data_IF_467669167235
#
_entry.id   IF_467669167235
#
_cell.length_a   1.000
_cell.length_b   1.000
_cell.length_c   1.000
_cell.angle_alpha   90.00
_cell.angle_beta   90.00
_cell.angle_gamma   90.00
#
_symmetry.space_group_name_H-M   'P 1'
#
loop_
_entity.id
_entity.type
_entity.pdbx_description
1 polymer ?
#
# COMPACT_ATOMS: atom_id res chain seq x y z
N UNK A 1 -0.23 8.47 3.31
CA UNK A 1 -2.02 8.24 3.44
C UNK A 1 -2.40 7.55 1.83
N UNK A 2 -3.44 6.70 2.45
CA UNK A 2 -4.28 6.05 1.49
C UNK A 2 -5.61 6.60 1.75
N UNK A 3 -6.49 6.57 0.14
CA UNK A 3 -7.76 5.98 1.09
C UNK A 3 -8.32 4.86 1.31
N UNK A 4 -9.05 4.46 2.23
CA UNK A 4 -9.85 3.09 3.18
C UNK A 4 -9.98 2.38 2.13
N UNK A 5 -10.77 2.87 1.17
CA UNK A 5 -10.67 1.85 -0.55
C UNK A 5 -9.93 1.80 -1.28
N UNK A 6 -8.03 2.14 -1.20
CA UNK A 6 -6.84 1.96 -1.38
C UNK A 6 -7.37 2.61 -2.91
N UNK A 7 -8.44 3.65 -3.57
CA UNK A 7 -8.18 4.55 -4.61
C UNK A 7 -7.36 5.22 -5.12
N UNK A 8 -7.25 5.88 -4.43
CA UNK A 8 -5.59 6.63 -4.49
C UNK A 8 -5.14 6.67 -3.36
N UNK A 9 -3.82 7.55 -3.25
CA UNK A 9 -2.94 8.08 -2.24
C UNK A 9 -2.65 9.29 -2.51
N UNK A 10 -3.01 9.82 -1.23
CA UNK A 10 -3.03 11.23 -1.01
C UNK A 10 -1.01 11.54 -0.54
N UNK A 11 -0.40 11.47 -1.80
CA UNK A 11 0.77 11.92 -2.14
C UNK A 11 1.14 12.55 -3.31
N UNK A 12 1.96 13.41 -3.46
CA UNK A 12 2.24 14.33 -4.08
C UNK A 12 1.13 14.93 -4.96
N UNK A 13 0.46 14.88 -5.85
CA UNK A 13 -0.43 16.41 -6.11
C UNK A 13 -1.76 15.93 -5.45
N UNK A 14 -2.22 15.26 -4.61
CA UNK A 14 -3.27 14.49 -4.16
C UNK A 14 -3.10 14.94 -2.52
N UNK A 15 -1.44 15.49 -2.11
CA UNK A 15 -1.14 15.65 -0.84
C UNK A 15 -2.48 16.87 0.10
N UNK A 16 -2.74 17.66 -0.91
CA UNK A 16 -3.63 18.91 -0.46
C UNK A 16 -5.33 18.39 -0.17
N UNK A 17 -5.41 17.07 -0.69
CA UNK A 17 -6.81 16.75 -0.92
C UNK A 17 -6.56 16.12 0.75
N UNK A 18 -8.34 16.24 1.41
CA UNK A 18 -9.01 16.00 2.36
C UNK A 18 -10.05 14.76 2.29
N UNK A 19 -10.16 14.89 1.02
CA UNK A 19 -11.22 13.81 0.27
C UNK A 19 -10.77 13.14 -1.07
N UNK A 20 -11.06 11.84 -1.03
CA UNK A 20 -10.83 11.00 -2.14
C UNK A 20 -11.72 11.48 -3.30
N UNK A 21 -10.88 11.78 -4.41
CA UNK A 21 -11.38 12.10 -6.05
C UNK A 21 -12.36 10.91 -6.02
N UNK A 22 -12.29 9.89 -5.70
CA UNK A 22 -12.88 8.50 -6.67
C UNK A 22 -14.32 8.22 -6.11
N UNK A 23 -13.93 8.27 -4.48
CA UNK A 23 -14.97 7.63 -3.50
C UNK A 23 -15.79 8.95 -2.76
N UNK A 24 -15.38 9.79 -2.73
CA UNK A 24 -15.32 11.07 -1.74
C UNK A 24 -15.34 10.38 -0.08
N UNK A 25 -14.95 9.85 -0.09
CA UNK A 25 -14.20 9.31 1.65
C UNK A 25 -13.66 10.29 2.33
N UNK A 26 -13.75 11.04 3.68
CA UNK A 26 -12.96 11.66 4.02
C UNK A 26 -11.41 11.01 4.41
N UNK A 27 -10.32 12.05 4.11
CA UNK A 27 -8.85 11.19 4.37
C UNK A 27 -8.63 10.91 5.89
N UNK A 28 -9.58 11.99 6.86
CA UNK A 28 -9.14 11.67 8.20
C UNK A 28 -10.41 11.58 8.95
N UNK A 29 -10.73 11.31 10.06
CA UNK A 29 -11.45 10.32 11.01
C UNK A 29 -11.06 11.05 12.45
N UNK A 30 -11.96 11.74 12.66
CA UNK A 30 -11.39 12.51 14.60
C UNK A 30 -10.43 13.17 14.62
N UNK A 31 -9.86 13.84 13.34
CA UNK A 31 -8.12 14.76 13.19
C UNK A 31 -7.59 13.19 13.00
N UNK A 32 -7.14 11.73 13.03
CA UNK A 32 -6.56 10.90 12.69
C UNK A 32 -6.42 10.37 10.88
N UNK A 33 -5.79 10.42 10.36
CA UNK A 33 -5.43 9.79 8.99
C UNK A 33 -6.16 8.18 9.08
N UNK A 34 -6.76 7.99 8.51
CA UNK A 34 -7.51 6.58 8.18
C UNK A 34 -6.98 5.43 7.87
N UNK A 35 -6.03 5.63 6.76
CA UNK A 35 -5.14 4.70 6.72
C UNK A 35 -3.82 4.79 6.21
N UNK A 36 -2.90 4.23 6.45
CA UNK A 36 -1.38 4.62 6.18
C UNK A 36 -1.24 3.82 4.89
N UNK A 37 -0.13 4.67 3.81
CA UNK A 37 0.06 4.02 3.09
C UNK A 37 1.29 2.50 3.31
N UNK A 38 1.05 1.59 3.04
CA UNK A 38 2.24 0.72 3.55
C UNK A 38 3.14 0.20 2.40
N UNK A 39 4.17 0.97 2.27
CA UNK A 39 5.30 0.62 0.98
C UNK A 39 5.92 -0.78 1.33
N UNK A 40 5.60 -2.32 0.60
CA UNK A 40 5.72 -3.13 0.44
C UNK A 40 7.12 -3.40 -0.63
N UNK A 41 8.46 -3.29 -0.26
CA UNK A 41 9.09 -3.13 -1.62
C UNK A 41 9.80 -4.28 -2.23
N UNK A 42 8.69 -4.82 -3.07
CA UNK A 42 8.68 -6.06 -3.87
C UNK A 42 9.74 -6.60 -4.33
N UNK A 43 10.77 -6.15 -4.29
CA UNK A 43 12.18 -6.31 -5.03
C UNK A 43 12.90 -7.22 -4.28
N UNK A 44 12.87 -6.63 -3.32
CA UNK A 44 14.06 -7.62 -2.03
C UNK A 44 13.14 -8.31 -1.67
N UNK A 45 11.77 -8.36 -1.60
CA UNK A 45 11.08 -9.59 -1.10
C UNK A 45 11.41 -10.82 -1.70
N UNK A 46 11.09 -10.33 -2.79
CA UNK A 46 10.63 -11.52 -4.28
C UNK A 46 12.54 -12.02 -4.62
N UNK A 47 13.59 -11.36 -4.20
CA UNK A 47 14.47 -11.97 -4.47
C UNK A 47 15.17 -12.67 -3.00
N UNK A 48 14.34 -12.30 -1.25
CA UNK A 48 14.80 -13.47 -0.80
C UNK A 48 13.61 -14.53 -0.62
N UNK A 49 12.63 -14.32 -1.27
CA UNK A 49 12.30 -15.44 -1.45
C UNK A 49 12.57 -16.87 -2.40
N UNK A 50 13.20 -16.26 -3.60
CA UNK A 50 13.99 -17.61 -3.98
C UNK A 50 15.05 -17.79 -3.75
N UNK A 51 15.91 -16.99 -2.78
CA UNK A 51 16.98 -17.66 -1.98
C UNK A 51 16.99 -18.13 -0.73
N UNK A 52 15.41 -19.02 -1.09
CA UNK A 52 14.74 -19.84 0.20
C UNK A 52 14.90 -20.92 -0.84
N UNK A 53 15.88 -22.09 0.07
CA UNK A 53 15.96 -23.12 -0.80
C UNK A 53 14.88 -23.89 -0.32
N UNK A 54 14.06 -23.65 0.71
CA UNK A 54 13.10 -24.84 1.36
C UNK A 54 11.97 -24.05 0.21
N UNK A 55 11.78 -22.69 -0.03
CA UNK A 55 10.79 -22.48 -1.01
C UNK A 55 10.71 -22.80 -2.31
N UNK A 56 12.07 -22.47 -2.89
CA UNK A 56 12.54 -23.07 -4.21
C UNK A 56 12.07 -24.21 -4.21
N UNK A 57 12.07 -25.71 -3.75
CA UNK A 57 11.76 -26.66 -3.59
C UNK A 57 10.90 -26.74 -3.51
N UNK A 58 9.37 -25.74 -3.15
CA UNK A 58 8.12 -25.97 -2.88
C UNK A 58 7.48 -25.56 -4.49
N UNK A 59 8.64 -24.73 -5.31
CA UNK A 59 7.98 -24.61 -5.95
C UNK A 59 8.57 -25.14 -7.61
N UNK A 60 9.19 -26.59 -7.65
CA UNK A 60 9.79 -27.01 -8.44
C UNK A 60 8.65 -28.22 -8.29
N UNK A 61 7.90 -28.39 -8.18
CA UNK A 61 6.21 -29.08 -8.64
C UNK A 61 5.53 -28.90 -9.52
#
# INVERSE_FOLDING_TARGET
DCCVNSCCCFVGPNSSLDKCPHCNTSRYLEGQQRKHFIYIPLIPRLVGFFKNPNLVYKMSY
#
